data_IF_143328424791
#
_entry.id   IF_143328424791
#
_cell.length_a   1.000
_cell.length_b   1.000
_cell.length_c   1.000
_cell.angle_alpha   90.00
_cell.angle_beta   90.00
_cell.angle_gamma   90.00
#
_symmetry.space_group_name_H-M   'P 1'
#
loop_
_entity.id
_entity.type
_entity.pdbx_description
1 polymer ?
#
# COMPACT_ATOMS: atom_id res chain seq x y z
N UNK A 1 -5.88 -8.94 33.59
CA UNK A 1 -4.82 -7.59 33.26
C UNK A 1 -4.90 -7.44 31.78
N UNK A 2 -6.05 -6.60 31.32
CA UNK A 2 -5.65 -5.71 30.11
C UNK A 2 -5.04 -5.13 29.55
N UNK A 3 -3.97 -5.63 28.93
CA UNK A 3 -3.24 -4.52 28.06
C UNK A 3 -3.61 -3.57 27.49
N UNK A 4 -3.48 -2.30 27.59
CA UNK A 4 -4.12 -0.92 27.07
C UNK A 4 -3.28 -1.23 25.31
N UNK A 5 -3.95 -1.24 24.60
CA UNK A 5 -3.15 -1.06 23.03
C UNK A 5 -2.90 0.38 22.98
N UNK A 6 -1.90 0.50 22.00
CA UNK A 6 -1.71 1.68 21.96
C UNK A 6 -2.65 2.72 21.25
N UNK A 7 -2.17 3.87 21.66
CA UNK A 7 -3.11 4.91 20.67
C UNK A 7 -2.77 4.29 18.82
N UNK A 8 -3.78 5.40 18.47
CA UNK A 8 -3.21 5.09 16.81
C UNK A 8 -1.69 5.34 15.62
N UNK A 9 -1.97 7.11 17.04
CA UNK A 9 -0.67 7.65 16.24
C UNK A 9 1.07 6.77 16.42
N UNK A 10 0.93 5.75 17.73
CA UNK A 10 1.88 5.05 18.27
C UNK A 10 2.32 3.46 17.25
N UNK A 11 0.67 3.50 17.02
CA UNK A 11 0.68 1.57 16.20
C UNK A 11 1.42 1.99 14.24
N UNK A 12 0.45 3.49 14.20
CA UNK A 12 1.02 4.36 12.90
C UNK A 12 2.74 4.20 13.33
N UNK A 13 3.09 4.90 14.12
CA UNK A 13 4.77 4.76 14.10
C UNK A 13 5.90 3.83 14.04
N UNK A 14 4.89 2.89 14.90
CA UNK A 14 5.60 1.29 14.59
C UNK A 14 5.63 0.44 13.59
N UNK A 15 4.13 0.56 13.17
CA UNK A 15 4.53 0.42 11.65
C UNK A 15 5.22 0.80 10.62
N UNK A 16 5.15 1.58 10.39
CA UNK A 16 6.26 2.47 9.87
C UNK A 16 7.61 2.51 9.95
N UNK A 17 7.99 1.79 11.40
CA UNK A 17 9.34 1.14 12.16
C UNK A 17 9.59 -0.09 11.53
N UNK A 18 9.01 -0.30 11.89
CA UNK A 18 8.83 -2.33 10.99
C UNK A 18 9.14 -2.50 9.58
N UNK A 19 8.27 -1.58 8.67
CA UNK A 19 8.40 -1.28 7.62
C UNK A 19 9.83 -0.61 6.93
N UNK A 20 10.48 -0.03 7.36
CA UNK A 20 11.73 0.72 6.79
C UNK A 20 12.72 -0.12 7.34
N UNK A 21 12.61 -0.79 8.90
CA UNK A 21 14.00 -1.25 9.35
C UNK A 21 13.62 -3.14 8.64
N UNK A 22 12.07 -3.65 7.72
CA UNK A 22 12.38 -4.42 6.47
C UNK A 22 13.15 -3.97 5.46
N UNK A 23 12.67 -2.90 4.71
CA UNK A 23 13.47 -2.46 3.50
C UNK A 23 14.96 -2.38 4.06
N UNK A 24 15.16 -1.91 4.92
CA UNK A 24 16.79 -1.64 5.46
C UNK A 24 17.34 -3.04 5.24
N UNK A 25 16.75 -3.85 5.32
CA UNK A 25 17.08 -5.17 5.39
C UNK A 25 17.02 -6.34 4.36
N UNK A 26 16.54 -6.06 3.43
CA UNK A 26 16.10 -6.85 2.27
C UNK A 26 17.05 -6.52 1.22
N UNK A 27 17.37 -7.78 0.35
CA UNK A 27 18.40 -7.04 -0.63
C UNK A 27 17.53 -6.54 -1.83
N UNK A 28 16.19 -7.06 -2.32
CA UNK A 28 15.86 -6.53 -3.01
C UNK A 28 14.11 -6.07 -2.45
N UNK A 29 13.74 -5.82 -3.21
CA UNK A 29 11.71 -5.65 -3.02
C UNK A 29 11.12 -7.06 -3.20
N UNK A 30 11.57 -7.62 -4.01
CA UNK A 30 11.66 -8.64 -4.54
C UNK A 30 11.59 -10.19 -3.48
N UNK A 31 12.86 -9.78 -2.73
CA UNK A 31 12.97 -11.18 -1.66
C UNK A 31 12.46 -10.73 -0.21
N UNK A 32 11.77 -9.30 -0.52
CA UNK A 32 11.18 -8.95 1.10
C UNK A 32 9.83 -9.43 0.73
N UNK A 33 9.29 -9.63 -0.58
CA UNK A 33 8.02 -10.39 -0.38
C UNK A 33 7.51 -11.92 -0.82
N UNK A 34 8.77 -12.76 -1.07
CA UNK A 34 9.16 -13.59 -1.64
C UNK A 34 8.60 -14.94 -0.67
N UNK A 35 8.55 -14.97 0.55
CA UNK A 35 7.86 -15.63 1.65
C UNK A 35 6.68 -15.66 1.50
N UNK A 36 6.24 -14.42 1.27
CA UNK A 36 4.86 -14.55 1.38
C UNK A 36 4.04 -14.73 0.50
N UNK A 37 4.72 -14.27 -0.91
CA UNK A 37 4.53 -14.65 -2.36
C UNK A 37 4.18 -16.30 -2.45
N UNK A 38 5.06 -17.26 -2.08
CA UNK A 38 5.02 -18.62 -1.76
C UNK A 38 4.07 -18.81 -1.43
N UNK A 39 3.78 -18.81 -0.43
CA UNK A 39 2.37 -19.18 0.70
C UNK A 39 1.38 -18.91 0.31
N UNK A 40 1.28 -17.20 -0.60
CA UNK A 40 -0.24 -17.32 -0.95
C UNK A 40 -0.56 -18.34 -2.29
N UNK A 41 0.65 -18.42 -3.08
CA UNK A 41 0.77 -19.21 -4.10
C UNK A 41 0.38 -20.59 -4.01
N UNK A 42 1.04 -21.38 -2.90
CA UNK A 42 0.80 -22.80 -2.08
C UNK A 42 -0.49 -22.62 -1.85
N UNK A 43 -1.44 -22.01 -1.19
CA UNK A 43 -2.83 -22.24 -1.01
C UNK A 43 -3.81 -22.43 -2.41
N UNK A 44 -3.57 -22.65 -3.44
CA UNK A 44 -4.50 -22.83 -4.68
C UNK A 44 -4.00 -23.84 -5.12
N UNK A 45 -2.55 -24.32 -4.75
CA UNK A 45 -2.49 -26.16 -5.05
C UNK A 45 -3.49 -26.70 -4.13
N UNK A 46 -3.08 -26.38 -2.73
CA UNK A 46 -4.09 -27.40 -1.68
C UNK A 46 -5.67 -27.11 -2.02
N UNK A 47 -6.14 -26.48 -2.73
CA UNK A 47 -7.39 -25.85 -3.12
C UNK A 47 -7.64 -26.76 -4.53
N UNK A 48 -6.89 -27.09 -5.30
CA UNK A 48 -7.17 -27.59 -6.73
C UNK A 48 -6.71 -29.33 -6.53
N UNK A 49 -6.04 -29.55 -5.59
CA UNK A 49 -5.67 -30.98 -5.38
C UNK A 49 -5.50 -31.25 -3.44
N UNK A 50 -6.78 -30.83 -2.56
CA UNK A 50 -6.41 -31.70 -1.34
C UNK A 50 -6.50 -33.18 -0.46
N UNK A 51 -6.31 -33.52 -1.72
CA UNK A 51 -5.32 -35.46 -1.49
C UNK A 51 -4.16 -35.50 -1.90
N UNK A 52 -3.65 -34.62 -2.83
CA UNK A 52 -2.08 -34.88 -3.39
C UNK A 52 -2.07 -35.95 -3.84
N UNK A 53 -3.26 -36.01 -4.76
CA UNK A 53 -3.34 -36.95 -5.68
C UNK A 53 -2.62 -36.78 -7.13
N UNK A 54 -2.81 -35.76 -7.90
CA UNK A 54 -2.57 -35.20 -8.99
C UNK A 54 -1.04 -35.06 -8.89
N UNK A 55 -0.70 -35.64 -10.67
CA UNK A 55 0.81 -35.61 -11.19
C UNK A 55 1.24 -33.41 -10.87
N UNK A 56 1.94 -33.54 -10.58
CA UNK A 56 2.87 -32.13 -10.23
C UNK A 56 2.89 -31.19 -11.06
N UNK A 57 3.03 -31.61 -12.76
CA UNK A 57 2.28 -30.61 -13.19
C UNK A 57 0.85 -30.60 -13.75
N UNK A 58 0.08 -31.61 -13.48
CA UNK A 58 -1.20 -31.13 -13.80
C UNK A 58 -1.84 -30.38 -12.40
N UNK A 59 -0.88 -30.57 -11.24
CA UNK A 59 -1.43 -29.63 -9.79
C UNK A 59 -1.06 -28.19 -10.28
N UNK A 60 0.11 -28.03 -10.70
CA UNK A 60 0.85 -26.37 -11.27
C UNK A 60 -0.09 -25.82 -12.03
N UNK A 61 -0.93 -26.57 -13.82
CA UNK A 61 -1.52 -26.01 -14.25
C UNK A 61 -2.83 -25.26 -13.79
N UNK A 62 -3.28 -26.47 -12.59
CA UNK A 62 -4.71 -26.16 -12.02
C UNK A 62 -4.44 -24.96 -11.39
N UNK A 63 -3.68 -25.24 -10.40
CA UNK A 63 -3.40 -24.05 -9.39
C UNK A 63 -2.95 -22.49 -10.37
N UNK A 64 -2.48 -22.49 -11.44
CA UNK A 64 -2.24 -21.49 -12.46
C UNK A 64 -3.79 -20.86 -12.60
N UNK A 65 -4.65 -22.10 -13.11
CA UNK A 65 -6.34 -21.32 -13.37
C UNK A 65 -6.96 -21.26 -12.54
N UNK A 66 -6.68 -21.58 -11.19
CA UNK A 66 -7.64 -21.27 -9.85
C UNK A 66 -6.21 -19.61 -9.53
N UNK A 67 -5.39 -19.55 -9.76
CA UNK A 67 -4.68 -18.12 -9.33
C UNK A 67 -5.12 -17.35 -10.48
N UNK A 68 -5.67 -17.38 -12.11
CA UNK A 68 -6.31 -16.65 -12.95
C UNK A 68 -7.38 -16.36 -12.53
N UNK A 69 -8.13 -17.25 -12.10
CA UNK A 69 -9.71 -16.92 -12.06
C UNK A 69 -10.21 -16.03 -10.71
N UNK A 70 -9.14 -16.52 -9.40
CA UNK A 70 -8.92 -15.34 -8.55
C UNK A 70 -8.63 -14.03 -8.96
N UNK A 71 -7.79 -13.71 -9.34
CA UNK A 71 -7.67 -12.19 -10.12
C UNK A 71 -8.65 -11.60 -11.57
N UNK A 72 -8.78 -12.83 -12.03
CA UNK A 72 -10.73 -12.21 -12.66
C UNK A 72 -11.59 -11.56 -12.05
N UNK A 73 -11.58 -12.35 -10.60
CA UNK A 73 -12.52 -11.74 -9.48
C UNK A 73 -12.79 -10.92 -8.94
N UNK A 74 -10.96 -10.22 -8.48
CA UNK A 74 -10.77 -9.28 -7.98
C UNK A 74 -10.76 -8.06 -8.98
N UNK A 75 -10.45 -8.44 -10.37
CA UNK A 75 -10.48 -7.60 -11.50
C UNK A 75 -12.41 -6.90 -11.36
N UNK A 76 -12.96 -8.13 -11.54
CA UNK A 76 -14.46 -7.54 -11.42
C UNK A 76 -14.91 -6.86 -10.20
N UNK A 77 -14.96 -7.56 -9.21
CA UNK A 77 -15.03 -6.79 -8.02
C UNK A 77 -14.64 -5.35 -7.82
N UNK A 78 -13.66 -4.93 -8.33
CA UNK A 78 -12.75 -3.34 -8.24
C UNK A 78 -13.98 -2.31 -9.08
N UNK A 79 -13.92 -3.19 -10.80
CA UNK A 79 -14.71 -2.41 -11.35
C UNK A 79 -16.01 -1.99 -11.24
N UNK A 80 -16.81 -2.89 -10.54
CA UNK A 80 -18.43 -2.77 -10.05
C UNK A 80 -18.21 -1.95 -9.25
N UNK A 81 -17.16 -1.74 -7.87
CA UNK A 81 -17.08 -0.66 -7.13
C UNK A 81 -16.73 0.51 -7.42
N UNK A 82 -15.94 0.41 -9.01
CA UNK A 82 -15.55 1.89 -9.48
C UNK A 82 -16.78 2.87 -10.13
N UNK A 83 -17.83 1.59 -10.96
CA UNK A 83 -18.83 1.91 -11.65
C UNK A 83 -20.21 2.79 -10.23
N UNK A 84 -20.40 1.94 -9.17
CA UNK A 84 -20.73 2.03 -7.99
C UNK A 84 -20.64 4.26 -7.73
N UNK A 85 -19.35 4.02 -7.23
CA UNK A 85 -18.80 5.22 -6.80
C UNK A 85 -18.73 6.42 -7.82
N UNK A 86 -18.89 6.40 -9.41
CA UNK A 86 -19.33 7.21 -10.64
C UNK A 86 -20.46 7.14 -10.57
N UNK A 87 -21.20 6.46 -10.09
CA UNK A 87 -22.89 6.43 -10.08
C UNK A 87 -23.38 7.56 -8.89
N UNK A 88 -22.34 7.66 -7.32
CA UNK A 88 -22.76 8.25 -6.02
C UNK A 88 -22.61 9.66 -6.70
N UNK A 89 -21.09 9.73 -6.99
CA UNK A 89 -20.54 11.41 -7.87
C UNK A 89 -21.49 12.17 -8.73
N UNK A 90 -22.54 10.92 -9.22
CA UNK A 90 -23.28 11.89 -10.16
C UNK A 90 -24.39 12.19 -9.69
N UNK A 91 -25.01 11.61 -8.71
CA UNK A 91 -26.37 11.80 -8.06
C UNK A 91 -25.93 12.91 -6.51
N UNK A 92 -24.49 12.78 -6.66
CA UNK A 92 -24.10 14.07 -5.15
C UNK A 92 -24.56 15.30 -6.47
N UNK A 93 -25.33 16.26 -5.88
CA UNK A 93 -25.10 17.44 -6.20
C UNK A 93 -24.04 17.96 -6.38
N UNK A 94 -23.23 18.83 -7.20
CA UNK A 94 -21.57 19.45 -7.36
C UNK A 94 -21.78 19.97 -5.65
N UNK A 95 -20.65 19.80 -5.02
CA UNK A 95 -20.12 20.03 -3.80
C UNK A 95 -20.93 22.14 -4.52
N UNK A 96 -21.89 23.02 -2.82
CA UNK A 96 -21.65 24.14 -3.51
C UNK A 96 -20.10 24.61 -2.88
N UNK A 97 -19.48 24.88 -3.81
CA UNK A 97 -18.28 25.47 -3.40
C UNK A 97 -18.72 26.54 -3.66
N UNK A 98 -18.94 26.77 -1.74
CA UNK A 98 -18.34 28.19 -1.13
C UNK A 98 -17.31 28.37 -2.06
N UNK A 99 -16.85 29.73 -2.72
CA UNK A 99 -15.47 29.83 -3.50
C UNK A 99 -14.17 29.34 -2.11
N UNK A 100 -13.36 29.14 -2.12
CA UNK A 100 -12.02 28.84 -1.40
C UNK A 100 -11.69 30.01 -1.43
N UNK A 101 -12.17 30.61 -0.68
CA UNK A 101 -11.67 32.49 -0.01
C UNK A 101 -10.02 32.18 0.04
N UNK A 102 -9.21 31.95 -0.86
CA UNK A 102 -8.06 32.52 -0.71
C UNK A 102 -7.53 33.68 -0.25
N UNK A 103 -7.20 33.89 1.16
CA UNK A 103 -6.93 34.86 1.41
C UNK A 103 -5.39 35.21 1.03
N UNK A 104 -5.01 36.58 0.72
CA UNK A 104 -3.89 36.76 0.07
C UNK A 104 -2.72 35.72 0.05
N UNK A 105 -2.12 35.16 -0.90
CA UNK A 105 -1.05 34.50 -1.04
C UNK A 105 -0.10 35.42 -1.09
N UNK A 106 0.48 35.18 0.99
CA UNK A 106 1.87 35.30 0.78
C UNK A 106 2.71 34.72 0.26
N UNK A 107 3.17 35.30 -0.95
CA UNK A 107 4.13 34.86 -1.78
C UNK A 107 5.58 34.29 -1.33
N UNK A 108 5.07 33.42 -0.75
CA UNK A 108 6.59 32.30 -0.16
C UNK A 108 6.59 31.35 -1.51
N UNK A 109 7.68 31.68 -1.80
CA UNK A 109 8.71 31.31 -2.93
C UNK A 109 9.12 29.26 -2.73
N UNK A 110 7.74 28.55 -3.75
CA UNK A 110 8.00 27.36 -3.65
C UNK A 110 9.63 26.78 -3.00
N UNK A 111 10.02 26.20 -2.54
CA UNK A 111 11.70 26.07 -2.23
C UNK A 111 12.06 25.19 -3.23
N UNK A 112 13.79 25.84 -4.29
CA UNK A 112 13.80 25.11 -5.74
C UNK A 112 14.58 23.69 -4.95
N UNK A 113 14.64 23.52 -3.92
CA UNK A 113 15.32 21.95 -3.72
C UNK A 113 14.75 21.62 -2.60
N UNK A 114 15.07 19.97 -1.95
CA UNK A 114 14.37 19.19 -0.89
C UNK A 114 15.46 19.51 0.59
N UNK A 115 16.54 20.32 0.10
CA UNK A 115 17.45 20.86 1.89
C UNK A 115 16.62 22.13 1.88
N UNK A 116 16.55 23.01 1.04
CA UNK A 116 15.82 24.38 0.95
C UNK A 116 13.95 24.04 1.95
N UNK A 117 13.55 22.92 1.42
CA UNK A 117 12.40 22.88 2.06
C UNK A 117 12.43 22.45 3.68
N UNK A 118 13.49 21.28 3.53
CA UNK A 118 13.76 21.19 5.33
C UNK A 118 14.54 22.48 6.08
N UNK A 119 15.31 23.18 5.69
CA UNK A 119 15.45 24.10 6.15
C UNK A 119 14.73 25.18 6.61
N UNK A 120 13.50 25.32 5.66
CA UNK A 120 12.05 26.16 6.14
C UNK A 120 11.31 25.78 7.18
N UNK A 121 11.24 24.67 7.66
CA UNK A 121 10.06 23.97 8.34
C UNK A 121 11.03 23.83 9.58
N UNK A 122 12.20 24.24 10.07
CA UNK A 122 12.80 24.38 10.92
C UNK A 122 13.19 23.12 11.96
N UNK A 123 13.51 21.85 10.78
CA UNK A 123 14.15 20.27 11.05
C UNK A 123 15.37 20.90 10.72
N UNK A 124 16.38 21.08 11.56
CA UNK A 124 17.67 20.69 11.31
C UNK A 124 18.15 19.76 11.12
N UNK A 125 18.70 19.72 9.74
CA UNK A 125 19.55 18.62 9.07
C UNK A 125 20.99 18.95 10.23
N UNK A 126 21.38 17.89 10.80
CA UNK A 126 22.85 17.84 11.31
C UNK A 126 23.35 17.53 10.30
N UNK A 127 24.32 18.50 9.16
CA UNK A 127 25.04 18.11 8.34
C UNK A 127 26.61 17.53 9.33
N UNK A 128 26.66 16.00 9.43
CA UNK A 128 27.97 15.19 9.47
C UNK A 128 28.08 14.40 8.60
N UNK A 129 28.50 14.98 7.58
CA UNK A 129 30.08 14.15 6.03
C UNK A 129 30.84 15.03 5.80
N UNK A 130 31.95 14.41 6.74
CA UNK A 130 33.23 15.38 6.35
C UNK A 130 33.75 14.96 4.92
N UNK A 131 34.38 16.14 4.10
CA UNK A 131 35.56 16.39 3.72
C UNK A 131 35.90 17.12 3.03
#
# INVERSE_FOLDING_TARGET
MTRRLPDETTRHLVARIGGNARVRQAESPAAMTAPARAAFLARFERQVDPDGVLPDDVRAAKAKAALSEQMARVSLARVRRAREARQERAEEPPPTSAPVSMGPSGAGSIPASWTEFLASRDLGVADDVAE
#
